data_IF_621891508207
#
_entry.id   IF_621891508207
#
_cell.length_a   1.000
_cell.length_b   1.000
_cell.length_c   1.000
_cell.angle_alpha   90.00
_cell.angle_beta   90.00
_cell.angle_gamma   90.00
#
_symmetry.space_group_name_H-M   'P 1'
#
loop_
_entity.id
_entity.type
_entity.pdbx_description
1 polymer ?
#
# COMPACT_ATOMS: atom_id res chain seq x y z
N UNK A 1 20.47 3.67 -14.53
CA UNK A 1 19.42 3.58 -13.37
C UNK A 1 18.54 4.45 -13.38
N UNK A 2 17.64 5.12 -13.70
CA UNK A 2 16.51 5.76 -13.94
C UNK A 2 15.61 5.38 -13.04
N UNK A 3 15.26 5.13 -11.73
CA UNK A 3 14.27 5.30 -11.02
C UNK A 3 12.70 5.77 -11.71
N UNK A 4 11.71 5.50 -12.20
CA UNK A 4 10.47 5.84 -12.12
C UNK A 4 10.19 6.62 -11.29
N UNK A 5 9.99 7.63 -11.62
CA UNK A 5 8.49 8.30 -10.17
C UNK A 5 7.47 7.57 -10.78
N UNK A 6 6.99 7.07 -9.78
CA UNK A 6 5.51 6.41 -9.82
C UNK A 6 4.43 7.29 -9.11
N UNK A 7 3.71 7.96 -10.23
CA UNK A 7 2.92 8.94 -9.96
C UNK A 7 1.86 8.04 -9.50
N UNK A 8 1.44 7.87 -8.41
CA UNK A 8 0.22 7.01 -7.59
C UNK A 8 -0.95 7.38 -8.02
N UNK A 9 -1.33 7.45 -9.60
CA UNK A 9 -2.83 7.85 -9.82
C UNK A 9 -3.72 6.79 -9.09
N UNK A 10 -4.20 6.43 -7.55
CA UNK A 10 -5.08 5.96 -6.83
C UNK A 10 -6.23 5.95 -7.70
N UNK A 11 -7.06 5.52 -8.57
CA UNK A 11 -8.07 5.31 -8.85
C UNK A 11 -9.06 5.19 -7.82
N UNK A 12 -9.68 5.77 -7.29
CA UNK A 12 -10.59 5.78 -5.84
C UNK A 12 -11.55 4.67 -6.87
N UNK A 13 -11.68 3.68 -6.18
CA UNK A 13 -12.87 2.25 -6.42
C UNK A 13 -13.58 2.75 -5.90
N UNK A 14 -14.63 3.32 -6.82
CA UNK A 14 -16.15 3.98 -6.93
C UNK A 14 -16.81 3.03 -6.10
N UNK A 15 -16.98 2.66 -4.96
CA UNK A 15 -18.10 1.90 -4.24
C UNK A 15 -19.15 3.17 -3.49
N UNK A 16 -19.51 4.07 -4.28
CA UNK A 16 -21.16 4.44 -4.11
C UNK A 16 -21.93 4.79 -2.93
N UNK A 17 -21.81 6.56 -2.77
CA UNK A 17 -22.47 6.75 -1.46
C UNK A 17 -22.67 8.16 -1.33
N UNK A 18 -22.77 9.28 -1.75
CA UNK A 18 -23.28 10.61 -1.50
C UNK A 18 -22.36 10.93 -0.42
N UNK A 19 -21.88 11.75 -1.11
CA UNK A 19 -22.03 13.78 -1.09
C UNK A 19 -21.04 14.33 -1.21
N UNK A 20 -20.81 14.92 -2.73
CA UNK A 20 -20.33 16.51 -2.39
C UNK A 20 -19.23 17.20 -1.76
N UNK A 21 -18.31 17.75 -1.90
CA UNK A 21 -17.93 19.29 -2.65
C UNK A 21 -16.34 18.90 -2.98
N UNK A 22 -16.19 19.79 -4.01
CA UNK A 22 -14.75 19.96 -5.26
C UNK A 22 -13.83 20.31 -4.18
N UNK A 23 -12.49 19.73 -3.48
CA UNK A 23 -11.52 20.30 -3.82
C UNK A 23 -10.43 19.12 -4.03
N UNK A 24 -9.46 19.55 -4.58
CA UNK A 24 -7.90 18.95 -5.47
C UNK A 24 -7.61 18.25 -4.76
N UNK A 25 -6.88 16.56 -4.86
CA UNK A 25 -6.09 16.16 -4.69
C UNK A 25 -5.93 16.21 -3.08
N UNK A 26 -6.92 15.48 -2.24
CA UNK A 26 -6.81 14.69 -1.40
C UNK A 26 -6.01 13.51 -1.41
N UNK A 27 -4.91 13.35 -1.48
CA UNK A 27 -4.40 12.31 -0.72
C UNK A 27 -4.68 11.82 0.44
N UNK A 28 -5.71 10.84 0.40
CA UNK A 28 -5.48 9.87 1.75
C UNK A 28 -4.51 9.64 2.17
N UNK A 29 -4.92 10.12 3.37
CA UNK A 29 -3.59 10.37 4.07
C UNK A 29 -2.99 8.76 4.58
N UNK A 30 -2.44 7.98 3.73
CA UNK A 30 -2.12 6.27 4.04
C UNK A 30 -1.12 6.39 5.22
N UNK A 31 -2.12 6.30 6.15
CA UNK A 31 -1.17 5.59 7.47
C UNK A 31 -0.06 4.77 7.68
N UNK A 32 1.22 4.67 7.26
CA UNK A 32 1.75 3.44 7.31
C UNK A 32 1.89 2.95 8.86
N UNK A 33 1.90 1.71 8.47
CA UNK A 33 1.72 0.70 9.71
C UNK A 33 2.93 0.45 10.72
N UNK A 34 3.08 0.11 11.61
CA UNK A 34 4.11 0.57 12.24
C UNK A 34 5.87 -0.20 11.94
N UNK A 35 6.77 -0.16 12.26
CA UNK A 35 8.17 -0.37 11.48
C UNK A 35 8.16 -1.42 11.69
N UNK A 36 7.56 -2.33 12.54
CA UNK A 36 7.91 -3.81 12.61
C UNK A 36 7.17 -4.83 11.53
N UNK A 37 6.11 -3.74 11.13
CA UNK A 37 5.30 -4.73 9.79
C UNK A 37 5.96 -3.89 8.52
N UNK A 38 6.11 -2.95 8.69
CA UNK A 38 7.22 -2.56 7.08
C UNK A 38 8.33 -3.45 6.91
N UNK A 39 9.16 -3.69 8.21
CA UNK A 39 10.41 -4.57 7.91
C UNK A 39 9.93 -5.96 7.37
N UNK A 40 9.28 -6.66 8.39
CA UNK A 40 8.34 -7.99 7.58
C UNK A 40 7.57 -7.89 6.49
N UNK A 41 6.95 -7.26 5.74
CA UNK A 41 7.18 -6.83 4.29
C UNK A 41 7.98 -6.11 3.12
N UNK A 42 9.45 -5.78 3.64
CA UNK A 42 10.47 -5.75 2.98
C UNK A 42 10.79 -6.69 2.74
N UNK A 43 11.25 -7.74 4.13
CA UNK A 43 11.29 -8.84 3.62
C UNK A 43 10.72 -10.04 3.44
N UNK A 44 9.69 -9.83 3.15
CA UNK A 44 8.44 -10.34 2.64
C UNK A 44 8.70 -9.99 0.66
N UNK A 45 8.83 -9.42 0.72
CA UNK A 45 8.80 -8.26 -0.98
C UNK A 45 10.56 -9.21 -1.54
N UNK A 46 11.50 -9.33 -0.40
CA UNK A 46 12.87 -9.56 -1.67
C UNK A 46 12.93 -11.01 -1.05
N UNK A 47 11.94 -11.37 -1.04
CA UNK A 47 11.71 -12.95 -1.02
C UNK A 47 10.96 -13.53 -1.92
N UNK A 48 10.23 -12.61 -2.66
CA UNK A 48 9.09 -12.40 -3.63
C UNK A 48 7.52 -12.97 -3.68
N UNK A 49 7.66 -13.27 -1.96
CA UNK A 49 6.19 -13.66 -1.94
C UNK A 49 5.02 -13.33 -1.58
N UNK A 50 4.56 -12.85 -2.73
CA UNK A 50 2.87 -12.12 -2.99
C UNK A 50 2.32 -13.12 -1.95
N UNK A 51 1.84 -14.10 -1.76
CA UNK A 51 1.13 -14.83 -1.34
C UNK A 51 1.34 -14.32 0.38
N UNK A 52 2.27 -14.42 1.27
CA UNK A 52 2.39 -14.04 2.49
C UNK A 52 2.65 -12.46 2.34
N UNK A 53 3.11 -11.34 1.19
CA UNK A 53 2.86 -9.70 1.38
C UNK A 53 1.11 -9.96 1.83
N UNK A 54 0.33 -10.32 0.84
CA UNK A 54 -1.05 -10.19 1.10
C UNK A 54 -1.85 -10.24 1.92
N UNK A 55 -1.14 -11.58 3.01
CA UNK A 55 -1.26 -12.25 3.97
C UNK A 55 -0.97 -11.27 5.44
N UNK A 56 0.00 -10.77 4.82
CA UNK A 56 0.44 -9.87 6.12
C UNK A 56 -0.23 -8.36 5.62
N UNK A 57 -0.48 -7.96 4.33
CA UNK A 57 -1.47 -6.30 4.21
C UNK A 57 -2.92 -6.89 5.21
N UNK A 58 -3.37 -8.07 5.02
CA UNK A 58 -4.70 -8.46 5.74
C UNK A 58 -4.84 -8.20 7.01
N UNK A 59 -3.44 -8.86 7.69
CA UNK A 59 -3.15 -8.56 9.66
C UNK A 59 -3.17 -7.07 9.77
N UNK A 60 -2.76 -6.29 8.73
CA UNK A 60 -2.49 -4.70 9.03
C UNK A 60 -3.88 -4.16 8.90
N UNK A 61 -4.63 -4.19 8.05
CA UNK A 61 -5.86 -3.70 8.04
C UNK A 61 -6.74 -4.23 8.71
N UNK A 62 -6.61 -5.54 10.03
CA UNK A 62 -7.41 -6.36 10.62
C UNK A 62 -6.84 -5.32 12.22
N UNK A 63 -5.61 -5.07 12.04
CA UNK A 63 -4.75 -4.17 13.20
C UNK A 63 -5.61 -3.12 13.16
N UNK A 64 -5.85 -2.09 12.21
CA UNK A 64 -6.56 -0.93 12.40
C UNK A 64 -6.88 -0.80 11.10
N UNK A 65 -8.28 0.17 11.13
CA UNK A 65 -9.08 -0.03 10.14
C UNK A 65 -8.18 1.69 9.04
N UNK A 66 -7.29 2.57 10.41
CA UNK A 66 -6.65 3.57 9.59
C UNK A 66 -5.35 3.24 8.48
N UNK A 67 -5.17 1.23 8.83
CA UNK A 67 -4.28 1.10 7.42
C UNK A 67 -4.75 0.29 6.93
N UNK A 68 -5.92 0.50 6.42
CA UNK A 68 -6.98 -0.25 5.35
C UNK A 68 -6.44 0.48 4.16
N UNK A 69 -6.24 2.06 3.87
CA UNK A 69 -6.01 2.46 2.59
C UNK A 69 -4.52 1.80 2.26
N UNK A 70 -2.95 1.15 3.23
CA UNK A 70 -1.95 0.89 3.07
C UNK A 70 -1.72 -0.40 2.63
N UNK A 71 -3.11 -1.65 3.36
CA UNK A 71 -3.05 -3.14 3.17
C UNK A 71 -3.83 -3.19 2.16
N UNK A 72 -4.81 -2.17 1.45
CA UNK A 72 -5.17 -2.36 0.17
C UNK A 72 -4.75 -2.07 -1.61
N UNK A 73 -3.76 -1.34 -0.88
CA UNK A 73 -2.86 -0.24 -1.75
C UNK A 73 -1.38 -2.15 -1.79
N UNK A 74 -1.59 -2.83 -1.01
CA UNK A 74 -0.11 -3.31 -0.77
C UNK A 74 -0.99 -4.85 -1.37
N UNK A 75 -2.21 -5.26 -1.32
CA UNK A 75 -2.86 -6.13 -1.97
C UNK A 75 -2.95 -6.15 -3.42
N UNK A 76 -3.28 -4.86 -3.82
CA UNK A 76 -3.46 -4.43 -5.36
C UNK A 76 -1.98 -4.80 -6.27
N UNK A 77 -1.14 -4.32 -5.44
CA UNK A 77 0.48 -4.32 -5.87
C UNK A 77 0.63 -6.07 -5.94
N UNK A 78 0.28 -6.81 -4.65
CA UNK A 78 0.64 -8.33 -5.03
C UNK A 78 -0.58 -8.89 -5.72
N UNK A 79 -1.25 -8.08 -6.06
CA UNK A 79 -1.90 -8.95 -7.13
C UNK A 79 -1.44 -8.56 -8.71
N UNK A 80 -0.95 -7.23 -9.00
CA UNK A 80 -0.38 -7.04 -10.65
C UNK A 80 1.01 -7.79 -10.23
N UNK A 81 1.65 -8.70 -9.20
CA UNK A 81 2.53 -8.85 -8.87
C UNK A 81 3.88 -8.45 -9.32
N UNK A 82 3.30 -6.62 -8.51
CA UNK A 82 4.56 -5.05 -8.61
C UNK A 82 5.45 -5.76 -7.55
N UNK A 83 6.03 -6.25 -7.56
CA UNK A 83 7.26 -6.73 -6.21
C UNK A 83 8.50 -5.49 -6.00
N UNK A 84 8.91 -4.63 -7.12
CA UNK A 84 9.51 -4.06 -7.01
C UNK A 84 8.82 -2.68 -6.85
N UNK A 85 7.51 -2.54 -6.87
CA UNK A 85 6.66 -1.44 -6.28
C UNK A 85 6.50 -1.59 -4.64
N UNK A 86 6.40 -2.90 -4.44
CA UNK A 86 5.97 -2.72 -3.05
C UNK A 86 7.41 -2.69 -2.62
N UNK A 87 8.46 -3.63 -2.83
CA UNK A 87 9.78 -3.50 -1.87
C UNK A 87 10.60 -1.51 -2.02
N UNK A 88 10.04 -0.40 -3.20
CA UNK A 88 9.97 0.65 -3.53
C UNK A 88 9.10 1.23 -2.14
N UNK A 89 7.95 1.00 -2.13
CA UNK A 89 6.54 1.33 -1.21
C UNK A 89 6.79 1.09 0.30
N UNK A 90 7.61 0.09 0.79
CA UNK A 90 7.74 -0.35 1.82
C UNK A 90 9.13 0.72 2.42
N UNK A 91 10.21 0.30 1.61
CA UNK A 91 11.92 1.26 1.94
C UNK A 91 11.44 2.50 1.73
N UNK A 92 10.56 3.49 1.18
CA UNK A 92 10.06 4.47 1.42
C UNK A 92 9.38 4.91 2.94
N UNK A 93 9.03 4.15 3.47
CA UNK A 93 8.28 4.27 4.98
C UNK A 93 9.71 3.82 6.32
N UNK A 94 10.68 2.86 5.57
CA UNK A 94 12.22 2.71 6.43
C UNK A 94 12.63 3.87 6.90
N UNK A 95 12.76 4.80 5.98
CA UNK A 95 13.66 6.16 5.53
C UNK A 95 13.17 7.04 7.03
#
# INVERSE_FOLDING_TARGET
>A
GEYLPIEWVYEPIDDMGLMKNGTSGQTAAIIPPPPEEIEILYELAMLGSMKKIRDRAMFIEHLHEDYRPFANKLKDLADGFQEEEILTLVESYLK
#
